data_IF_736839234569
#
_entry.id   IF_736839234569
#
_cell.length_a   1.000
_cell.length_b   1.000
_cell.length_c   1.000
_cell.angle_alpha   90.00
_cell.angle_beta   90.00
_cell.angle_gamma   90.00
#
_symmetry.space_group_name_H-M   'P 1'
#
loop_
_entity.id
_entity.type
_entity.pdbx_description
1 polymer ?
#
# COMPACT_ATOMS: atom_id res chain seq x y z
N UNK A 1 20.47 -7.70 -3.05
CA UNK A 1 19.28 -7.62 -3.65
C UNK A 1 18.62 -6.96 -4.10
N UNK A 2 18.30 -7.64 -5.58
CA UNK A 2 17.56 -5.73 -5.92
C UNK A 2 16.16 -5.90 -6.22
N UNK A 3 15.82 -4.21 -5.28
CA UNK A 3 14.70 -4.01 -5.14
C UNK A 3 14.17 -3.75 -6.66
N UNK A 4 13.22 -4.77 -6.70
CA UNK A 4 11.83 -4.40 -7.79
C UNK A 4 10.94 -3.36 -7.70
N UNK A 5 11.61 -2.47 -7.77
CA UNK A 5 10.13 -1.09 -7.49
C UNK A 5 8.76 -1.33 -8.39
N UNK A 6 7.79 -2.17 -7.46
CA UNK A 6 6.26 -2.50 -7.96
C UNK A 6 6.11 -0.71 -8.12
N UNK A 7 5.29 -0.18 -9.01
CA UNK A 7 4.44 1.16 -9.23
C UNK A 7 3.29 0.63 -8.70
N UNK A 8 2.59 1.31 -8.38
CA UNK A 8 0.80 1.26 -8.06
C UNK A 8 0.60 1.34 -9.32
N UNK A 9 -0.64 0.24 -9.19
CA UNK A 9 -1.63 0.12 -10.04
C UNK A 9 -2.70 1.44 -10.64
N UNK A 10 -2.56 2.42 -11.28
CA UNK A 10 -3.47 3.24 -11.74
C UNK A 10 -5.01 3.04 -11.48
N UNK A 11 -5.74 3.76 -10.84
CA UNK A 11 -6.70 3.35 -10.03
C UNK A 11 -7.45 3.62 -10.85
N UNK A 12 -9.46 2.64 -10.99
CA UNK A 12 -10.38 3.57 -11.82
C UNK A 12 -10.99 4.82 -10.93
N UNK A 13 -11.73 4.92 -12.12
CA UNK A 13 -12.23 6.64 -11.82
C UNK A 13 -13.93 6.16 -11.76
N UNK A 14 -14.47 6.73 -10.60
CA UNK A 14 -15.99 6.36 -9.90
C UNK A 14 -16.78 8.08 -10.19
N UNK A 15 -17.96 8.32 -11.10
CA UNK A 15 -18.47 9.72 -10.67
C UNK A 15 -19.51 9.10 -9.95
N UNK A 16 -19.41 9.72 -8.57
CA UNK A 16 -20.49 9.77 -7.73
C UNK A 16 -20.99 11.31 -6.85
N UNK A 17 -21.86 11.25 -6.75
CA UNK A 17 -22.38 12.72 -6.53
C UNK A 17 -21.67 14.06 -6.98
N UNK A 18 -21.58 13.90 -8.19
CA UNK A 18 -21.37 14.93 -9.05
C UNK A 18 -19.55 15.10 -8.79
N UNK A 19 -19.18 14.51 -7.91
CA UNK A 19 -17.57 14.09 -7.95
C UNK A 19 -16.84 13.03 -8.65
N UNK A 20 -15.49 12.92 -9.12
CA UNK A 20 -15.02 12.29 -9.58
C UNK A 20 -13.85 11.53 -8.31
N UNK A 21 -14.20 9.88 -7.78
CA UNK A 21 -13.21 9.61 -6.68
C UNK A 21 -12.26 8.08 -7.95
N UNK A 22 -11.14 8.45 -7.38
CA UNK A 22 -10.21 7.09 -7.60
C UNK A 22 -10.87 5.60 -6.87
N UNK A 23 -10.69 4.57 -7.60
CA UNK A 23 -11.31 3.39 -6.44
C UNK A 23 -10.14 2.61 -6.61
N UNK A 24 -9.92 1.60 -5.90
CA UNK A 24 -8.85 1.05 -5.68
C UNK A 24 -9.43 -0.27 -5.33
N UNK A 25 -9.70 -0.57 -6.20
CA UNK A 25 -10.49 -2.17 -7.03
C UNK A 25 -11.05 -1.80 -8.63
N UNK A 26 -10.44 -3.21 -9.25
CA UNK A 26 -10.47 -3.08 -10.43
C UNK A 26 -11.66 -3.95 -10.87
N UNK A 27 -13.09 -2.96 -10.71
CA UNK A 27 -14.28 -4.39 -10.65
C UNK A 27 -15.04 -4.97 -12.22
N UNK A 28 -14.32 -4.04 -13.04
CA UNK A 28 -14.23 -5.06 -14.56
C UNK A 28 -13.68 -5.88 -14.71
N UNK A 29 -12.85 -6.47 -13.87
CA UNK A 29 -11.58 -8.16 -13.74
C UNK A 29 -12.69 -8.84 -13.03
N UNK A 30 -13.59 -9.01 -12.76
CA UNK A 30 -14.79 -9.51 -11.59
C UNK A 30 -15.66 -10.05 -12.87
N UNK A 31 -15.15 -9.71 -14.12
CA UNK A 31 -16.20 -10.45 -15.56
C UNK A 31 -15.39 -11.36 -15.61
N UNK A 32 -13.86 -11.99 -15.75
CA UNK A 32 -12.90 -12.30 -15.92
C UNK A 32 -12.70 -13.44 -15.21
N UNK A 33 -12.67 -14.49 -15.82
CA UNK A 33 -11.61 -15.74 -14.54
C UNK A 33 -10.40 -15.78 -13.99
N UNK A 34 -9.19 -15.59 -15.32
CA UNK A 34 -8.10 -14.71 -15.67
C UNK A 34 -7.59 -13.81 -17.07
N UNK A 35 -6.87 -13.19 -16.46
CA UNK A 35 -6.29 -11.91 -18.01
C UNK A 35 -6.42 -12.43 -19.34
N UNK A 36 -6.39 -14.21 -19.73
CA UNK A 36 -6.52 -14.50 -20.74
C UNK A 36 -8.07 -14.38 -21.59
N UNK A 37 -8.90 -14.59 -20.80
CA UNK A 37 -10.06 -14.15 -21.07
C UNK A 37 -10.44 -12.67 -21.43
N UNK A 38 -9.87 -12.24 -21.41
CA UNK A 38 -10.10 -10.64 -21.51
C UNK A 38 -10.28 -10.26 -22.80
N UNK A 39 -11.08 -9.71 -23.70
CA UNK A 39 -11.32 -9.55 -24.77
C UNK A 39 -10.01 -8.25 -25.01
N UNK A 40 -10.02 -7.87 -26.38
CA UNK A 40 -9.13 -7.34 -26.93
C UNK A 40 -9.79 -5.62 -27.13
N UNK A 41 -9.67 -5.07 -25.63
CA UNK A 41 -10.46 -4.10 -25.38
C UNK A 41 -9.97 -2.98 -26.76
N UNK A 42 -8.96 -2.89 -27.00
CA UNK A 42 -8.95 -1.97 -28.18
C UNK A 42 -8.41 -2.39 -29.33
N UNK A 43 -8.57 -3.35 -29.48
CA UNK A 43 -8.78 -4.58 -31.11
C UNK A 43 -6.94 -3.98 -31.62
N UNK A 44 -7.19 -3.98 -33.11
CA UNK A 44 -5.48 -3.79 -33.08
C UNK A 44 -4.88 -2.48 -32.65
N UNK A 45 -5.57 -1.72 -32.07
CA UNK A 45 -4.60 -0.45 -31.18
C UNK A 45 -3.72 -1.63 -30.21
N UNK A 46 -2.37 -0.52 -30.46
CA UNK A 46 -1.62 -0.69 -29.32
C UNK A 46 -1.94 -0.89 -28.18
N UNK A 47 -2.12 -1.44 -27.23
CA UNK A 47 -2.43 -1.01 -25.40
C UNK A 47 -0.96 -0.48 -24.77
N UNK A 48 -1.01 0.28 -23.92
CA UNK A 48 0.28 0.87 -23.04
C UNK A 48 1.10 -0.07 -22.48
N UNK A 49 2.13 -0.55 -22.71
CA UNK A 49 3.30 -1.05 -21.67
C UNK A 49 3.47 0.00 -20.68
N UNK A 50 3.12 0.41 -19.42
CA UNK A 50 3.08 1.07 -18.01
C UNK A 50 3.40 -0.01 -17.04
N UNK A 51 4.38 0.31 -16.15
CA UNK A 51 4.85 -0.35 -14.92
C UNK A 51 3.85 -0.45 -13.84
N UNK A 52 2.82 1.09 -14.33
CA UNK A 52 2.34 2.09 -13.28
C UNK A 52 0.77 1.18 -13.84
N UNK A 53 0.55 0.51 -14.98
CA UNK A 53 -1.31 0.00 -15.18
C UNK A 53 -1.18 -1.31 -15.78
N UNK A 54 0.08 -2.72 -15.10
CA UNK A 54 -0.37 -3.59 -15.61
C UNK A 54 -1.28 -4.52 -16.11
N UNK A 55 -2.78 -3.88 -15.74
CA UNK A 55 -3.49 -4.01 -16.54
C UNK A 55 -3.68 -4.33 -17.74
N UNK A 56 -3.21 -2.71 -18.46
CA UNK A 56 -3.35 -2.06 -19.48
C UNK A 56 -4.20 -1.11 -20.10
N UNK A 57 -5.34 -1.02 -18.72
CA UNK A 57 -6.57 -0.16 -19.15
C UNK A 57 -6.65 0.49 -17.70
N UNK A 58 -7.66 1.78 -17.86
CA UNK A 58 -8.19 2.79 -16.93
C UNK A 58 -9.49 2.25 -16.88
N UNK A 59 -10.89 1.88 -15.96
CA UNK A 59 -11.84 2.27 -16.52
C UNK A 59 -12.72 3.27 -15.63
N UNK A 60 -14.25 3.56 -16.67
CA UNK A 60 -15.02 4.52 -15.65
C UNK A 60 -16.38 4.31 -15.27
N UNK A 61 -16.14 4.58 -13.91
CA UNK A 61 -17.48 4.03 -13.19
C UNK A 61 -19.08 5.18 -13.11
N UNK A 62 -20.37 4.80 -13.00
CA UNK A 62 -20.74 6.03 -12.39
C UNK A 62 -21.96 5.25 -11.80
N UNK A 63 -22.54 5.81 -10.53
CA UNK A 63 -23.65 5.14 -9.57
C UNK A 63 -24.35 5.95 -10.12
N UNK A 64 -25.84 5.84 -10.54
CA UNK A 64 -26.49 6.26 -10.56
C UNK A 64 -28.19 5.79 -10.23
N UNK A 65 -29.28 6.47 -9.84
CA UNK A 65 -30.25 5.86 -8.74
C UNK A 65 -29.57 4.39 -7.99
N UNK A 66 -28.63 4.18 -7.24
CA UNK A 66 -28.10 3.15 -6.54
C UNK A 66 -27.45 2.36 -7.30
N UNK A 67 -27.53 2.44 -8.78
CA UNK A 67 -27.08 1.47 -9.44
C UNK A 67 -26.06 1.62 -10.25
N UNK A 68 -24.94 0.79 -9.99
CA UNK A 68 -22.92 0.80 -10.61
C UNK A 68 -23.44 0.56 -12.50
N UNK A 69 -22.71 1.21 -13.16
CA UNK A 69 -22.52 1.23 -14.05
C UNK A 69 -21.21 1.48 -15.08
N UNK A 70 -20.47 0.55 -16.17
CA UNK A 70 -19.60 1.05 -16.96
C UNK A 70 -19.40 1.93 -18.04
N UNK A 71 -18.61 3.20 -17.47
CA UNK A 71 -19.16 4.18 -19.12
C UNK A 71 -18.06 4.16 -19.79
N UNK A 72 -16.81 3.57 -19.58
CA UNK A 72 -15.93 3.65 -20.56
C UNK A 72 -14.71 2.56 -20.04
N UNK A 73 -13.66 2.40 -21.07
CA UNK A 73 -12.36 1.61 -20.86
C UNK A 73 -11.71 2.17 -21.57
N UNK A 74 -10.60 2.82 -21.26
CA UNK A 74 -9.25 3.88 -21.15
C UNK A 74 -7.95 3.30 -21.41
N UNK A 75 -7.49 3.43 -22.61
CA UNK A 75 -6.11 3.16 -22.30
C UNK A 75 -4.79 3.61 -21.67
N UNK A 76 -4.08 3.53 -20.97
CA UNK A 76 -3.84 4.04 -19.49
C UNK A 76 -2.70 4.81 -19.67
N UNK A 77 -2.14 5.02 -20.67
CA UNK A 77 -0.85 6.22 -21.68
C UNK A 77 -1.32 6.50 -22.74
N UNK A 78 -2.67 6.95 -23.35
CA UNK A 78 -3.54 7.37 -24.16
C UNK A 78 -4.40 7.94 -23.61
N UNK A 79 -5.15 8.14 -22.56
CA UNK A 79 -6.04 8.89 -21.73
C UNK A 79 -6.13 10.12 -22.14
N UNK A 80 -5.66 10.85 -22.41
CA UNK A 80 -5.94 12.02 -23.28
C UNK A 80 -5.62 12.24 -24.91
N UNK A 81 -5.46 11.15 -25.47
CA UNK A 81 -5.87 10.71 -26.95
C UNK A 81 -6.57 10.06 -27.08
N UNK A 82 -7.64 9.57 -26.05
CA UNK A 82 -8.76 9.39 -26.08
C UNK A 82 -8.99 7.84 -26.90
N UNK A 83 -7.99 6.72 -26.99
CA UNK A 83 -8.55 5.46 -26.91
C UNK A 83 -8.96 4.78 -26.19
N UNK A 84 -10.61 5.06 -26.37
CA UNK A 84 -11.27 4.41 -25.55
C UNK A 84 -12.15 2.91 -26.21
N UNK A 85 -12.20 1.79 -25.75
CA UNK A 85 -12.91 0.60 -25.86
C UNK A 85 -14.11 0.81 -26.22
N UNK A 86 -14.99 0.02 -27.79
CA UNK A 86 -15.91 -0.06 -28.51
C UNK A 86 -17.01 -0.41 -27.32
N UNK A 87 -17.29 0.13 -26.36
CA UNK A 87 -18.40 -1.05 -25.00
C UNK A 87 -19.65 -1.06 -26.27
N UNK A 88 -20.26 -0.75 -27.37
CA UNK A 88 -20.81 -1.54 -28.15
C UNK A 88 -20.52 -3.07 -28.78
N UNK A 89 -19.52 -2.88 -29.43
CA UNK A 89 -19.05 -4.13 -29.49
C UNK A 89 -18.45 -5.13 -28.73
N UNK A 90 -18.15 -4.76 -27.47
CA UNK A 90 -17.84 -5.29 -26.08
C UNK A 90 -18.91 -6.31 -25.51
N UNK A 91 -20.21 -5.51 -25.49
CA UNK A 91 -21.00 -6.01 -24.84
C UNK A 91 -22.81 -5.85 -25.43
N UNK A 92 -22.42 -5.08 -26.34
CA UNK A 92 -24.03 -5.54 -27.34
C UNK A 92 -24.95 -4.82 -26.25
N UNK A 93 -26.30 -5.66 -26.70
CA UNK A 93 -27.18 -5.36 -26.18
C UNK A 93 -27.40 -4.66 -24.52
N UNK A 94 -26.31 -5.13 -23.80
CA UNK A 94 -26.22 -4.28 -22.45
C UNK A 94 -25.55 -3.13 -22.46
N UNK A 95 -24.90 -2.97 -23.65
CA UNK A 95 -24.59 -1.46 -23.82
C UNK A 95 -25.97 -0.71 -24.14
N UNK A 96 -26.12 0.00 -23.23
CA UNK A 96 -27.76 1.13 -23.01
C UNK A 96 -27.69 2.54 -22.81
N UNK A 97 -27.84 3.35 -23.51
CA UNK A 97 -28.01 4.86 -23.64
C UNK A 97 -26.16 4.98 -23.09
N UNK A 98 -24.90 4.75 -23.60
CA UNK A 98 -24.25 5.36 -23.26
C UNK A 98 -23.13 4.38 -22.27
N UNK A 99 -24.04 2.93 -21.40
CA UNK A 99 -23.63 2.64 -20.34
C UNK A 99 -23.93 1.19 -20.18
N UNK A 100 -22.98 0.54 -19.21
CA UNK A 100 -23.51 -0.97 -19.10
C UNK A 100 -23.66 -1.34 -17.68
N UNK A 101 -24.64 -2.04 -17.53
CA UNK A 101 -24.96 -1.89 -16.19
C UNK A 101 -24.26 -3.03 -15.43
N UNK A 102 -23.68 -2.70 -14.43
CA UNK A 102 -22.35 -3.50 -13.82
C UNK A 102 -22.98 -4.58 -12.55
N UNK A 103 -24.16 -5.68 -13.09
CA UNK A 103 -24.74 -6.71 -12.06
C UNK A 103 -24.05 -7.46 -11.71
N UNK A 104 -22.63 -7.81 -12.54
CA UNK A 104 -21.47 -8.64 -11.69
C UNK A 104 -21.13 -8.33 -10.81
N UNK A 105 -21.02 -6.79 -10.62
CA UNK A 105 -20.05 -6.64 -9.45
C UNK A 105 -20.92 -6.88 -7.88
N UNK A 106 -20.03 -7.59 -6.85
CA UNK A 106 -20.59 -7.67 -6.29
C UNK A 106 -19.46 -7.67 -4.84
N UNK A 107 -19.29 -6.87 -3.70
CA UNK A 107 -18.29 -6.44 -2.87
C UNK A 107 -17.87 -4.96 -2.42
N UNK A 108 -16.96 -4.57 -1.51
CA UNK A 108 -16.52 -3.41 -0.83
C UNK A 108 -15.21 -2.78 -1.81
N UNK A 109 -15.89 -1.73 -2.07
CA UNK A 109 -14.88 -0.70 -3.00
C UNK A 109 -14.07 0.44 -2.18
N UNK A 110 -12.84 0.63 -1.76
CA UNK A 110 -12.34 1.48 -1.35
C UNK A 110 -11.85 2.90 -2.06
N UNK A 111 -12.42 4.30 -2.17
CA UNK A 111 -11.94 5.05 -2.40
C UNK A 111 -11.12 5.71 -1.39
N UNK A 112 -9.71 5.90 -1.58
CA UNK A 112 -9.30 6.98 -1.21
C UNK A 112 -9.27 8.18 -0.64
N UNK A 113 -9.39 9.01 0.31
CA UNK A 113 -9.36 10.72 0.34
C UNK A 113 -8.39 10.99 0.99
N UNK A 114 -7.73 12.33 0.99
CA UNK A 114 -7.15 13.53 1.55
C UNK A 114 -5.46 12.75 1.65
N UNK A 115 -4.36 12.66 2.84
CA UNK A 115 -3.20 12.49 2.46
C UNK A 115 -3.11 11.21 2.62
N UNK A 116 -1.43 10.76 2.15
CA UNK A 116 -1.08 9.49 2.17
C UNK A 116 -0.70 9.59 3.26
N UNK A 117 -1.25 8.81 3.96
CA UNK A 117 -0.17 8.43 5.00
C UNK A 117 0.74 7.12 5.67
N UNK A 118 0.44 6.22 4.26
CA UNK A 118 1.46 5.25 4.43
C UNK A 118 1.84 4.68 2.74
N UNK A 119 2.63 4.30 2.39
CA UNK A 119 2.71 4.49 1.16
C UNK A 119 3.65 2.81 1.27
N UNK A 120 2.64 1.56 0.23
CA UNK A 120 3.14 0.64 -0.77
C UNK A 120 3.49 1.03 -1.83
N UNK A 121 4.32 -0.11 -1.97
CA UNK A 121 4.85 -0.07 -3.40
C UNK A 121 4.02 -0.39 -4.50
N UNK A 122 2.64 -1.70 -4.33
CA UNK A 122 2.10 -2.44 -5.01
C UNK A 122 0.74 -2.63 -4.73
N UNK A 123 -0.23 -2.51 -6.11
CA UNK A 123 -1.65 -2.60 -5.30
C UNK A 123 -2.15 -1.25 -5.50
N UNK A 124 -3.35 -1.32 -4.31
CA UNK A 124 -3.72 -0.22 -4.00
C UNK A 124 -3.79 -0.56 -1.77
N UNK A 125 -2.57 -0.74 -1.52
CA UNK A 125 -2.31 -1.10 0.15
C UNK A 125 -1.66 0.25 0.59
N UNK A 126 -1.72 0.59 -0.17
CA UNK A 126 -1.68 2.64 0.66
C UNK A 126 -2.29 2.99 0.63
N UNK A 127 -1.94 3.49 2.68
CA UNK A 127 -3.32 3.96 3.22
C UNK A 127 -3.38 5.31 3.25
N UNK A 128 -4.87 6.05 3.61
CA UNK A 128 -4.70 6.86 3.54
C UNK A 128 -5.78 7.38 4.75
N UNK A 129 -5.48 9.20 5.28
CA UNK A 129 -5.78 9.78 6.43
C UNK A 129 -7.74 9.35 6.27
N UNK A 130 -8.67 9.21 5.12
CA UNK A 130 -9.97 9.03 4.74
C UNK A 130 -10.15 7.88 3.72
N UNK A 131 -10.66 6.73 4.50
CA UNK A 131 -11.18 5.83 3.05
C UNK A 131 -13.01 5.66 3.05
N UNK A 132 -13.46 5.97 1.85
CA UNK A 132 -14.85 5.97 2.00
C UNK A 132 -14.98 5.02 1.27
N UNK A 133 -16.09 3.76 1.65
CA UNK A 133 -16.31 2.22 0.99
C UNK A 133 -17.59 2.46 0.77
N UNK A 134 -17.58 1.95 -0.86
CA UNK A 134 -18.61 1.52 -1.32
C UNK A 134 -18.97 -0.30 -1.27
N UNK A 135 -20.62 -0.49 -0.63
CA UNK A 135 -20.81 -1.72 -0.84
C UNK A 135 -21.81 -1.84 -1.65
N UNK A 136 -21.30 -3.21 -2.58
CA UNK A 136 -22.50 -3.19 -3.78
C UNK A 136 -22.92 -4.77 -3.79
N UNK A 137 -23.92 -5.01 -4.56
CA UNK A 137 -24.44 -6.49 -4.57
C UNK A 137 -25.26 -6.55 -5.80
N UNK A 138 -24.56 -7.72 -6.61
CA UNK A 138 -25.16 -7.20 -7.69
C UNK A 138 -25.27 -5.80 -8.25
N UNK A 139 -24.11 -5.25 -8.47
CA UNK A 139 -24.32 -3.63 -8.65
C UNK A 139 -25.11 -2.50 -7.75
N UNK A 140 -25.45 -3.33 -7.40
CA UNK A 140 -26.72 -2.15 -6.20
C UNK A 140 -25.66 -1.99 -5.41
N UNK A 141 -25.81 -0.51 -5.33
CA UNK A 141 -24.91 0.36 -3.85
C UNK A 141 -26.00 0.17 -2.88
N UNK A 142 -25.34 -0.91 -1.42
CA UNK A 142 -26.42 -1.10 -0.37
C UNK A 142 -26.12 -0.12 0.78
N UNK A 143 -24.78 0.38 0.52
CA UNK A 143 -24.42 1.36 1.52
C UNK A 143 -23.18 1.64 1.49
N UNK A 144 -22.81 2.94 1.89
CA UNK A 144 -21.30 3.50 2.19
C UNK A 144 -21.29 3.96 3.66
N UNK A 145 -19.62 3.33 3.96
CA UNK A 145 -19.14 4.09 4.86
C UNK A 145 -17.40 4.71 4.88
N UNK A 146 -17.56 5.63 5.67
CA UNK A 146 -16.29 6.29 6.03
C UNK A 146 -15.48 6.43 6.60
N UNK A 147 -14.15 5.36 6.60
CA UNK A 147 -13.22 5.39 7.72
C UNK A 147 -12.07 6.54 7.76
N UNK A 148 -12.25 6.95 9.40
CA UNK A 148 -11.09 7.97 9.56
C UNK A 148 -9.85 7.44 10.23
N UNK A 149 -8.81 7.45 9.41
CA UNK A 149 -7.12 6.39 9.90
C UNK A 149 -6.59 7.81 10.35
N UNK A 150 -7.16 9.15 10.82
CA UNK A 150 -5.66 10.46 11.06
C UNK A 150 -5.34 10.24 12.72
N UNK A 151 -5.31 8.73 13.24
CA UNK A 151 -5.24 8.38 14.79
C UNK A 151 -3.88 7.61 14.44
N UNK A 152 -3.40 7.39 12.87
CA UNK A 152 -1.86 6.93 12.46
C UNK A 152 -0.92 8.22 12.61
N UNK A 153 -0.03 7.88 13.09
CA UNK A 153 1.24 8.72 13.40
C UNK A 153 3.00 8.31 12.95
N UNK A 154 3.36 8.67 12.50
CA UNK A 154 4.90 8.53 12.08
C UNK A 154 5.86 8.62 13.01
N UNK A 155 6.22 8.43 13.71
CA UNK A 155 7.65 8.69 14.67
C UNK A 155 8.67 9.72 13.80
N UNK A 156 9.35 10.61 14.68
CA UNK A 156 10.50 11.34 14.41
C UNK A 156 11.73 10.38 14.00
N UNK A 157 11.41 8.82 14.57
CA UNK A 157 12.82 8.28 14.37
C UNK A 157 12.62 7.21 13.02
N UNK A 158 11.31 7.15 12.72
CA UNK A 158 11.59 6.10 11.27
C UNK A 158 11.26 6.91 10.02
N UNK A 159 10.90 8.74 10.33
CA UNK A 159 11.32 9.60 9.45
C UNK A 159 13.11 10.20 9.37
N UNK A 160 13.35 10.52 10.03
CA UNK A 160 14.79 10.93 9.92
C UNK A 160 15.70 9.46 10.50
N UNK A 161 16.86 8.61 9.36
CA UNK A 161 17.47 7.44 9.74
C UNK A 161 18.65 8.09 10.78
N UNK A 162 19.30 9.45 10.55
CA UNK A 162 20.37 9.43 10.95
C UNK A 162 19.92 9.83 13.06
N UNK A 163 18.53 10.13 12.99
CA UNK A 163 17.95 10.52 14.45
C UNK A 163 18.12 8.95 15.37
N UNK A 164 17.68 7.90 14.30
CA UNK A 164 17.42 6.41 14.78
C UNK A 164 18.93 5.76 14.88
N UNK A 165 19.80 6.23 13.90
CA UNK A 165 20.79 6.04 14.22
C UNK A 165 21.61 6.49 15.40
N UNK A 166 21.96 7.23 15.33
CA UNK A 166 22.04 8.39 16.56
C UNK A 166 21.64 7.29 17.69
N UNK A 167 20.25 7.67 18.12
CA UNK A 167 19.80 6.89 19.14
C UNK A 167 20.19 5.26 19.50
N UNK A 168 20.05 4.38 18.26
CA UNK A 168 20.79 3.13 18.62
C UNK A 168 21.94 2.91 18.97
N UNK A 169 23.00 3.93 18.22
CA UNK A 169 24.72 3.52 18.00
C UNK A 169 25.02 4.20 19.53
N UNK A 170 24.12 5.02 20.29
CA UNK A 170 24.93 5.46 21.39
C UNK A 170 24.58 4.98 22.70
N UNK A 171 23.20 4.34 22.16
CA UNK A 171 22.55 3.66 23.55
C UNK A 171 22.86 2.07 23.50
N UNK A 172 24.13 1.38 22.38
CA UNK A 172 24.93 0.39 22.95
C UNK A 172 25.37 0.62 23.83
N UNK A 173 26.30 -0.67 24.58
CA UNK A 173 26.47 -0.89 25.96
C UNK A 173 27.84 -1.45 25.11
N UNK A 174 28.78 -0.42 24.59
CA UNK A 174 29.88 -0.78 23.67
C UNK A 174 31.07 -1.65 24.96
N UNK A 175 31.26 -1.61 26.37
CA UNK A 175 32.12 -2.24 27.22
C UNK A 175 31.62 -2.82 27.20
N UNK A 176 30.50 -3.80 27.02
CA UNK A 176 30.24 -5.13 27.37
C UNK A 176 29.88 -6.24 25.97
N UNK A 177 30.39 -5.49 24.80
CA UNK A 177 30.38 -6.56 23.35
C UNK A 177 31.96 -6.60 23.14
N UNK A 178 32.12 -8.11 22.81
CA UNK A 178 33.69 -8.28 22.36
C UNK A 178 33.91 -7.44 21.11
N UNK A 179 35.52 -7.33 20.94
CA UNK A 179 35.99 -6.31 20.04
C UNK A 179 35.78 -7.64 18.76
N UNK A 180 35.55 -7.12 17.71
CA UNK A 180 35.41 -8.22 16.54
C UNK A 180 35.99 -7.65 14.94
N UNK A 181 36.87 -8.11 14.19
CA UNK A 181 37.63 -7.75 13.27
C UNK A 181 36.69 -7.25 12.08
N UNK A 182 35.55 -7.80 12.01
CA UNK A 182 35.07 -7.69 10.82
C UNK A 182 33.63 -7.17 11.56
N UNK A 183 32.62 -6.42 10.78
CA UNK A 183 31.00 -6.19 11.17
C UNK A 183 30.35 -7.19 11.54
N UNK A 184 29.74 -7.25 12.62
CA UNK A 184 28.74 -8.18 13.55
C UNK A 184 27.21 -7.28 12.86
N UNK A 185 26.13 -8.43 12.48
CA UNK A 185 25.15 -7.67 11.69
C UNK A 185 24.23 -8.83 12.43
N UNK A 186 23.43 -7.92 13.27
CA UNK A 186 21.95 -8.55 13.40
C UNK A 186 20.77 -8.31 13.26
N UNK A 187 19.88 -8.80 12.27
CA UNK A 187 18.55 -8.55 12.19
C UNK A 187 17.56 -8.76 12.83
N UNK A 188 17.25 -7.53 13.49
CA UNK A 188 15.79 -7.35 14.45
C UNK A 188 14.72 -6.75 13.69
N UNK A 189 13.07 -7.75 13.72
CA UNK A 189 12.36 -7.85 13.09
C UNK A 189 11.56 -7.37 14.51
N UNK A 190 10.95 -6.03 14.89
CA UNK A 190 9.88 -5.44 15.69
C UNK A 190 8.72 -4.78 15.18
N UNK A 191 7.72 -5.01 16.25
CA UNK A 191 6.49 -3.76 15.73
C UNK A 191 5.95 -3.11 17.04
N UNK A 192 5.61 -1.76 16.81
CA UNK A 192 5.23 -1.64 18.08
C UNK A 192 3.54 -1.55 18.60
N UNK A 193 3.06 -1.40 19.56
CA UNK A 193 1.66 -1.41 19.79
C UNK A 193 1.19 0.36 19.71
N UNK A 194 -0.21 0.22 19.68
CA UNK A 194 -1.22 1.47 20.33
C UNK A 194 -0.33 2.54 20.34
N UNK A 195 0.53 2.93 21.29
CA UNK A 195 1.23 3.67 22.10
C UNK A 195 2.34 4.75 21.42
N UNK A 196 2.72 3.67 20.50
CA UNK A 196 4.32 3.57 19.97
C UNK A 196 4.79 2.86 20.60
N UNK A 197 5.13 1.95 21.65
CA UNK A 197 6.22 1.41 21.74
C UNK A 197 6.46 -0.14 21.60
N UNK A 198 7.49 -0.48 21.53
CA UNK A 198 8.49 -1.88 20.48
C UNK A 198 7.89 -2.70 21.85
N UNK A 199 6.88 -2.75 22.00
CA UNK A 199 7.04 -4.41 22.78
C UNK A 199 7.00 -6.23 22.02
N UNK A 200 7.19 -5.79 20.84
CA UNK A 200 7.16 -6.98 19.67
C UNK A 200 8.27 -6.78 19.42
N UNK A 201 9.58 -8.02 19.05
CA UNK A 201 11.01 -8.04 18.64
C UNK A 201 11.29 -9.67 18.74
N UNK A 202 12.00 -9.66 17.23
CA UNK A 202 12.57 -11.21 17.07
C UNK A 202 13.95 -11.04 16.03
N UNK A 203 14.93 -11.70 17.01
CA UNK A 203 16.02 -12.14 15.87
C UNK A 203 15.80 -12.74 14.98
N UNK A 204 15.91 -11.79 13.55
CA UNK A 204 15.60 -12.30 12.23
C UNK A 204 16.90 -13.62 11.62
N UNK A 205 17.78 -12.90 11.89
CA UNK A 205 19.64 -13.25 11.72
C UNK A 205 20.41 -12.91 12.65
N UNK A 206 21.09 -13.39 13.74
CA UNK A 206 21.38 -13.53 14.63
C UNK A 206 23.14 -13.39 14.24
N UNK A 207 24.01 -13.26 15.16
CA UNK A 207 25.14 -13.77 15.58
C UNK A 207 25.79 -14.79 16.39
N UNK A 208 25.68 -14.12 17.91
CA UNK A 208 25.57 -14.76 19.49
C UNK A 208 25.06 -14.50 19.87
N UNK A 209 24.74 -14.85 21.34
CA UNK A 209 23.56 -14.21 22.31
C UNK A 209 23.95 -13.33 23.02
N UNK A 210 25.39 -12.74 23.23
CA UNK A 210 25.53 -11.14 23.52
C UNK A 210 25.25 -10.20 22.06
N UNK A 211 25.26 -10.28 21.09
CA UNK A 211 24.92 -9.32 20.15
C UNK A 211 23.93 -9.39 19.71
N UNK A 212 23.25 -10.14 20.03
CA UNK A 212 21.51 -10.39 19.91
C UNK A 212 20.34 -10.36 21.02
N UNK A 213 20.97 -10.37 22.44
CA UNK A 213 20.30 -9.66 23.36
C UNK A 213 20.46 -7.89 23.59
N UNK A 214 22.24 -7.63 23.05
CA UNK A 214 21.70 -5.95 22.69
C UNK A 214 21.10 -5.27 21.98
N UNK A 215 21.27 -5.95 20.89
CA UNK A 215 20.65 -5.57 19.54
C UNK A 215 19.00 -5.96 19.79
N UNK A 216 18.35 -6.17 20.23
CA UNK A 216 17.28 -6.36 21.19
C UNK A 216 16.76 -5.83 22.06
N UNK A 217 17.31 -5.23 22.59
CA UNK A 217 17.43 -4.49 24.30
C UNK A 217 17.45 -2.71 23.58
N UNK A 218 18.20 -2.77 22.77
CA UNK A 218 18.39 -1.20 22.43
C UNK A 218 17.12 -0.99 21.38
N UNK A 219 16.34 -1.80 20.38
CA UNK A 219 15.28 -2.06 19.71
C UNK A 219 14.33 -1.84 20.29
N UNK A 220 14.22 -2.61 21.76
CA UNK A 220 13.29 -2.50 22.55
C UNK A 220 12.81 -0.72 23.25
N UNK A 221 14.28 -0.19 23.49
CA UNK A 221 14.24 1.06 23.92
C UNK A 221 14.10 2.42 23.17
N UNK A 222 13.51 2.25 21.74
CA UNK A 222 13.29 3.25 21.12
C UNK A 222 11.90 4.08 21.62
N UNK A 223 12.32 5.13 21.97
CA UNK A 223 11.00 5.77 22.47
C UNK A 223 9.52 5.70 22.55
N UNK A 224 9.28 6.20 20.81
CA UNK A 224 8.51 6.05 20.03
C UNK A 224 8.05 5.33 18.98
N UNK A 225 7.27 4.84 17.83
CA UNK A 225 7.90 4.38 17.02
C UNK A 225 6.32 4.56 15.72
N UNK A 226 6.26 4.06 14.93
CA UNK A 226 5.10 4.36 14.26
C UNK A 226 4.13 3.42 14.52
N UNK A 227 2.61 4.00 14.50
CA UNK A 227 1.08 4.03 14.67
C UNK A 227 0.56 3.93 13.62
N UNK A 228 -0.36 2.94 12.99
CA UNK A 228 -0.93 3.15 12.14
C UNK A 228 -2.37 2.36 12.22
N UNK A 229 -3.75 2.86 11.59
CA UNK A 229 -5.08 2.65 11.97
C UNK A 229 -5.72 2.52 10.43
N UNK A 230 -6.08 1.27 10.54
CA UNK A 230 -6.94 1.42 9.35
C UNK A 230 -8.41 0.74 9.61
N UNK A 231 -9.37 1.01 9.26
CA UNK A 231 -10.71 0.85 8.81
C UNK A 231 -10.85 0.49 10.82
N UNK A 232 -10.95 1.63 11.83
CA UNK A 232 -11.15 1.18 13.24
C UNK A 232 -9.72 0.48 13.91
N UNK A 233 -9.21 -0.16 13.21
CA UNK A 233 -8.33 -1.04 14.05
C UNK A 233 -6.94 -0.78 14.08
N UNK A 234 -5.96 -1.18 14.93
CA UNK A 234 -5.00 -1.06 14.96
C UNK A 234 -4.13 -2.12 14.03
N UNK A 235 -3.26 -1.80 12.71
CA UNK A 235 -2.38 -2.08 12.36
C UNK A 235 -1.01 -2.23 12.79
N UNK A 236 -0.59 -3.15 13.07
CA UNK A 236 0.68 -3.60 13.67
C UNK A 236 1.96 -3.84 12.20
N UNK A 237 2.50 -3.12 11.86
CA UNK A 237 3.32 -3.13 10.78
C UNK A 237 4.40 -4.04 11.34
N UNK A 238 5.58 -4.98 10.67
CA UNK A 238 6.67 -5.08 11.14
C UNK A 238 7.61 -4.54 10.59
N UNK A 239 8.75 -4.24 11.38
CA UNK A 239 9.86 -3.21 10.67
C UNK A 239 11.03 -4.41 10.73
N UNK A 240 11.83 -4.23 10.12
CA UNK A 240 13.21 -5.03 10.21
C UNK A 240 14.33 -4.21 10.07
N UNK A 241 15.32 -4.12 11.24
CA UNK A 241 16.57 -3.35 10.98
C UNK A 241 17.21 -4.13 11.04
N UNK A 242 18.79 -3.78 10.65
CA UNK A 242 19.96 -4.22 10.63
C UNK A 242 20.66 -3.30 11.93
N UNK A 243 20.98 -3.84 12.64
CA UNK A 243 21.75 -3.06 14.13
C UNK A 243 23.45 -3.97 13.71
N UNK A 244 24.25 -3.20 13.11
CA UNK A 244 25.94 -3.04 12.82
C UNK A 244 26.93 -3.10 13.94
N UNK A 245 27.44 -3.43 14.44
CA UNK A 245 28.70 -3.73 15.24
C UNK A 245 29.81 -3.74 14.54
N UNK A 246 30.50 -2.58 14.70
CA UNK A 246 31.83 -2.22 14.45
C UNK A 246 32.56 -1.50 15.06
N UNK A 247 34.17 -1.62 14.90
CA UNK A 247 34.90 -0.75 15.48
C UNK A 247 35.11 0.54 15.35
N UNK A 248 34.49 1.12 14.04
CA UNK A 248 33.69 2.25 13.50
C UNK A 248 32.75 2.80 14.70
N UNK A 249 31.72 1.96 14.51
CA UNK A 249 30.98 2.57 15.71
C UNK A 249 30.73 2.76 16.67
N UNK A 250 31.89 1.66 17.44
CA UNK A 250 32.26 1.45 18.51
C UNK A 250 32.66 3.03 18.78
N UNK A 251 33.87 3.14 18.24
CA UNK A 251 34.81 5.06 18.11
C UNK A 251 33.86 5.70 18.09
N UNK A 252 33.10 5.57 17.16
CA UNK A 252 32.36 7.21 17.14
C UNK A 252 31.42 7.06 18.37
N UNK A 253 30.87 6.42 19.03
CA UNK A 253 29.09 6.59 20.15
C UNK A 253 29.53 5.48 21.08
N UNK A 254 30.57 5.16 21.51
CA UNK A 254 31.37 4.76 23.06
C UNK A 254 31.67 6.08 23.25
N UNK A 255 30.90 7.28 23.83
CA UNK A 255 31.32 8.20 24.98
C UNK A 255 31.37 7.34 26.15
#
# INVERSE_FOLDING_TARGET
MFKTFGTAQVPDRLVYKGDTLSIFANPLELLYSDDSQRPKFFGDKEGCNSTACWRGYQAEWVIIDGQLYLTGIFSCCFYDDKIKADLTALFGSKFVDGKVKADWVTGNIIAPQGKQLYYVHMGYESLYEKELEFQFRNGGLIGTKTYDNSKSRQSNYSKDPEKLKEFIYSHINWTRLPKSKEPVKVFIQFSANENGIVDSTKVMNGYDATFDREAERVVKAIPEWDVYYRHEKLERRKWTMPIIFSEDNRKKYQK
#
